data_IF_993711571420
#
_entry.id   IF_993711571420
#
_cell.length_a   1.000
_cell.length_b   1.000
_cell.length_c   1.000
_cell.angle_alpha   90.00
_cell.angle_beta   90.00
_cell.angle_gamma   90.00
#
_symmetry.space_group_name_H-M   'P 1'
#
loop_
_entity.id
_entity.type
_entity.pdbx_description
1 polymer ?
#
# COMPACT_ATOMS: atom_id res chain seq x y z
N UNK A 1 -6.70 -25.13 -29.82
CA UNK A 1 -5.57 -24.50 -29.19
C UNK A 1 -6.40 -23.87 -27.82
N UNK A 2 -5.63 -25.28 -26.93
CA UNK A 2 -6.72 -25.45 -25.33
C UNK A 2 -5.17 -23.63 -25.01
N UNK A 3 -6.03 -23.17 -24.13
CA UNK A 3 -5.75 -22.23 -23.59
C UNK A 3 -5.22 -22.62 -21.92
N UNK A 4 -3.66 -22.68 -22.44
CA UNK A 4 -3.11 -23.10 -20.70
C UNK A 4 -3.84 -22.24 -19.36
N UNK A 5 -4.01 -22.75 -18.69
CA UNK A 5 -4.43 -22.85 -17.77
C UNK A 5 -3.78 -22.30 -16.58
N UNK A 6 -4.05 -20.99 -16.28
CA UNK A 6 -3.14 -20.34 -15.05
C UNK A 6 -3.13 -21.15 -13.69
N UNK A 7 -2.06 -21.15 -12.84
CA UNK A 7 -1.39 -22.02 -11.55
C UNK A 7 -2.29 -21.68 -10.90
N UNK A 8 -2.45 -19.95 -10.95
CA UNK A 8 -3.78 -19.86 -9.88
C UNK A 8 -5.18 -19.80 -9.96
N UNK A 9 -5.74 -20.46 -11.37
CA UNK A 9 -6.98 -20.75 -11.85
C UNK A 9 -7.00 -22.66 -11.49
N UNK A 10 -5.95 -23.10 -11.45
CA UNK A 10 -5.88 -24.49 -10.84
C UNK A 10 -5.92 -24.60 -9.32
N UNK A 11 -5.10 -24.00 -8.98
CA UNK A 11 -5.06 -23.77 -6.88
C UNK A 11 -6.41 -23.28 -6.51
N UNK A 12 -7.02 -22.39 -6.90
CA UNK A 12 -8.54 -21.92 -6.66
C UNK A 12 -9.75 -23.33 -6.59
N UNK A 13 -9.56 -24.15 -7.64
CA UNK A 13 -10.28 -25.46 -8.00
C UNK A 13 -9.72 -26.23 -7.51
N UNK A 14 -8.51 -26.26 -6.77
CA UNK A 14 -7.94 -27.28 -6.33
C UNK A 14 -8.36 -27.36 -4.45
N UNK A 15 -8.37 -26.08 -4.18
CA UNK A 15 -8.38 -25.56 -2.94
C UNK A 15 -9.73 -25.73 -2.30
N UNK A 16 -10.60 -25.50 -3.30
CA UNK A 16 -12.22 -25.45 -3.33
C UNK A 16 -12.71 -26.99 -3.10
N UNK A 17 -11.89 -27.63 -3.72
CA UNK A 17 -12.46 -28.98 -3.60
C UNK A 17 -12.03 -29.92 -2.44
N UNK A 18 -10.69 -29.62 -1.82
CA UNK A 18 -10.09 -29.63 -0.54
C UNK A 18 -10.99 -29.25 0.41
N UNK A 19 -11.30 -28.54 0.41
CA UNK A 19 -12.61 -27.81 1.31
C UNK A 19 -13.84 -28.07 1.20
N UNK A 20 -14.15 -29.02 0.26
CA UNK A 20 -15.33 -29.20 -0.02
C UNK A 20 -16.66 -28.58 -0.04
N UNK A 21 -15.91 -27.09 -0.92
CA UNK A 21 -16.80 -26.22 -1.07
C UNK A 21 -17.05 -26.36 -2.67
N UNK A 22 -19.04 -26.10 -2.66
CA UNK A 22 -19.42 -25.76 -4.53
C UNK A 22 -18.83 -24.03 -4.32
N UNK A 23 -18.70 -23.80 -6.10
CA UNK A 23 -18.77 -23.04 -6.48
C UNK A 23 -19.79 -21.56 -6.15
N UNK A 24 -20.95 -22.17 -6.18
CA UNK A 24 -21.92 -21.10 -5.16
C UNK A 24 -21.39 -20.89 -3.32
N UNK A 25 -20.97 -22.27 -3.12
CA UNK A 25 -20.91 -22.10 -1.55
C UNK A 25 -19.19 -20.77 -1.16
N UNK A 26 -19.21 -20.90 -2.46
CA UNK A 26 -17.57 -20.11 -2.29
C UNK A 26 -17.76 -18.87 -2.94
N UNK A 27 -18.38 -18.44 -3.92
CA UNK A 27 -19.34 -17.27 -4.51
C UNK A 27 -19.59 -16.08 -3.07
N UNK A 28 -20.68 -16.99 -2.84
CA UNK A 28 -21.11 -16.57 -1.92
C UNK A 28 -20.39 -15.98 -0.04
N UNK A 29 -19.40 -16.78 -0.12
CA UNK A 29 -17.58 -16.66 0.61
C UNK A 29 -17.50 -15.46 0.30
N UNK A 30 -17.32 -15.35 -0.81
CA UNK A 30 -16.62 -13.85 -1.98
C UNK A 30 -17.32 -12.64 -1.80
N UNK A 31 -18.19 -13.11 -1.69
CA UNK A 31 -19.75 -11.84 -2.03
C UNK A 31 -19.85 -11.54 -3.74
N UNK A 32 -19.79 -12.74 -3.86
CA UNK A 32 -19.84 -12.28 -5.62
C UNK A 32 -20.69 -13.14 -6.24
N UNK A 33 -20.90 -13.25 -8.01
CA UNK A 33 -21.67 -14.21 -8.52
C UNK A 33 -20.85 -15.35 -8.93
N UNK A 34 -21.72 -16.46 -8.86
CA UNK A 34 -21.18 -17.87 -9.41
C UNK A 34 -20.57 -17.80 -10.33
N UNK A 35 -21.26 -17.19 -11.42
CA UNK A 35 -20.51 -17.43 -12.80
C UNK A 35 -18.99 -16.55 -12.93
N UNK A 36 -18.34 -15.42 -12.11
CA UNK A 36 -17.03 -15.80 -11.48
C UNK A 36 -16.37 -16.43 -11.21
N UNK A 37 -16.47 -17.21 -10.09
CA UNK A 37 -15.37 -18.62 -9.58
C UNK A 37 -15.58 -19.36 -10.88
N UNK A 38 -16.93 -19.77 -11.86
CA UNK A 38 -16.64 -20.60 -12.75
C UNK A 38 -15.44 -20.10 -13.99
N UNK A 39 -15.51 -18.82 -14.25
CA UNK A 39 -14.76 -18.14 -14.96
C UNK A 39 -13.04 -18.29 -14.65
N UNK A 40 -13.29 -17.88 -13.18
CA UNK A 40 -11.67 -18.05 -12.39
C UNK A 40 -11.06 -19.33 -12.69
N UNK A 41 -11.87 -20.52 -12.58
CA UNK A 41 -11.50 -22.01 -12.80
C UNK A 41 -11.48 -22.40 -14.05
N UNK A 42 -11.88 -22.18 -14.92
CA UNK A 42 -12.52 -22.92 -16.66
C UNK A 42 -11.95 -21.48 -17.66
N UNK A 43 -12.05 -20.09 -17.52
CA UNK A 43 -11.83 -19.28 -18.83
C UNK A 43 -10.67 -18.71 -18.80
N UNK A 44 -9.64 -18.71 -17.45
CA UNK A 44 -8.40 -18.40 -17.67
C UNK A 44 -8.88 -16.53 -17.20
N UNK A 45 -9.51 -16.50 -16.93
CA UNK A 45 -10.11 -15.20 -16.32
C UNK A 45 -9.65 -14.83 -14.82
N UNK A 46 -8.44 -13.32 -14.64
CA UNK A 46 -7.84 -13.59 -14.04
C UNK A 46 -8.70 -12.59 -12.85
N UNK A 47 -9.01 -13.09 -11.21
CA UNK A 47 -9.89 -12.02 -10.21
C UNK A 47 -8.87 -11.35 -10.06
N UNK A 48 -10.03 -9.97 -9.41
CA UNK A 48 -9.17 -8.86 -8.91
C UNK A 48 -8.33 -9.18 -7.53
N UNK A 49 -7.28 -8.43 -7.26
CA UNK A 49 -6.86 -8.39 -6.38
C UNK A 49 -7.23 -8.56 -4.65
N UNK A 50 -8.31 -7.66 -4.43
CA UNK A 50 -9.31 -8.18 -3.51
C UNK A 50 -9.88 -9.64 -3.15
N UNK A 51 -10.09 -10.19 -4.25
CA UNK A 51 -11.03 -11.49 -4.29
C UNK A 51 -9.48 -12.59 -4.18
N UNK A 52 -8.45 -12.58 -4.69
CA UNK A 52 -7.38 -12.92 -4.30
C UNK A 52 -6.91 -13.38 -2.66
N UNK A 53 -7.21 -11.86 -1.83
CA UNK A 53 -6.49 -11.75 -0.84
C UNK A 53 -7.98 -12.68 0.04
N UNK A 54 -9.16 -12.17 -0.74
CA UNK A 54 -10.15 -12.87 0.36
C UNK A 54 -10.43 -14.42 0.24
N UNK A 55 -9.97 -14.97 -1.05
CA UNK A 55 -9.34 -16.38 -0.89
C UNK A 55 -8.24 -17.32 -0.25
N UNK A 56 -7.27 -16.25 -0.65
CA UNK A 56 -6.13 -16.65 0.27
C UNK A 56 -6.20 -17.01 1.80
N UNK A 57 -7.24 -15.73 1.96
CA UNK A 57 -7.61 -15.55 3.61
C UNK A 57 -8.63 -17.29 4.19
N UNK A 58 -9.94 -17.06 3.31
CA UNK A 58 -10.60 -18.51 3.14
C UNK A 58 -9.81 -19.45 3.21
N UNK A 59 -9.06 -19.76 2.11
CA UNK A 59 -7.93 -21.13 2.04
C UNK A 59 -7.03 -21.24 3.15
N UNK A 60 -6.89 -20.48 4.05
CA UNK A 60 -5.51 -20.79 4.46
C UNK A 60 -4.79 -20.47 4.35
N UNK A 61 -3.97 -19.73 3.20
CA UNK A 61 -3.03 -20.10 2.71
C UNK A 61 -2.44 -18.52 1.80
N UNK A 62 -0.67 -18.65 1.78
CA UNK A 62 -0.33 -17.85 1.48
C UNK A 62 -0.10 -17.38 -0.18
N UNK A 63 -0.80 -15.66 0.13
CA UNK A 63 -0.83 -15.57 -1.48
C UNK A 63 0.05 -15.49 -2.28
N UNK A 64 1.35 -15.65 -2.20
CA UNK A 64 2.46 -15.96 -3.16
C UNK A 64 2.77 -17.67 -3.44
N UNK A 65 1.56 -18.01 -2.78
CA UNK A 65 1.84 -19.76 -3.08
C UNK A 65 0.49 -19.78 -3.46
N UNK A 66 -0.66 -18.87 -3.20
CA UNK A 66 -1.52 -19.10 -4.08
C UNK A 66 -1.44 -18.88 -5.89
N UNK A 67 -0.29 -17.70 -6.03
CA UNK A 67 -0.53 -17.65 -7.61
C UNK A 67 1.02 -18.36 -7.93
N UNK A 68 1.92 -18.57 -7.43
CA UNK A 68 2.94 -18.86 -7.92
C UNK A 68 3.36 -20.46 -8.30
N UNK A 69 2.71 -21.33 -7.22
CA UNK A 69 3.16 -22.85 -6.95
C UNK A 69 2.43 -23.21 -7.16
N UNK A 70 2.15 -24.14 -8.15
CA UNK A 70 1.13 -25.55 -8.08
C UNK A 70 0.88 -26.46 -7.57
N UNK A 71 -0.37 -26.48 -7.04
CA UNK A 71 -1.12 -26.70 -5.66
C UNK A 71 -1.06 -28.49 -5.92
N UNK A 72 -0.66 -29.36 -5.07
CA UNK A 72 -1.14 -30.55 -5.00
C UNK A 72 -1.47 -31.10 -3.92
N UNK A 73 -2.10 -32.59 -3.54
CA UNK A 73 -2.00 -33.30 -2.39
C UNK A 73 -0.81 -33.36 -1.46
N UNK A 74 0.24 -33.42 -1.52
CA UNK A 74 1.47 -33.35 -1.17
C UNK A 74 2.21 -32.36 -0.74
N UNK A 75 1.16 -31.23 -1.42
CA UNK A 75 2.13 -29.90 -1.33
C UNK A 75 1.84 -29.32 0.16
N UNK A 76 3.10 -29.11 1.17
CA UNK A 76 2.75 -28.37 2.16
C UNK A 76 2.83 -26.60 1.86
N UNK A 77 2.00 -25.88 2.51
CA UNK A 77 1.87 -24.59 2.03
C UNK A 77 1.72 -23.51 3.38
N UNK A 78 2.34 -22.63 3.25
CA UNK A 78 1.89 -21.87 4.38
C UNK A 78 0.85 -21.21 5.13
N UNK A 79 0.12 -21.50 6.03
CA UNK A 79 -0.97 -20.89 6.48
C UNK A 79 -0.85 -19.25 6.35
N UNK A 80 -2.39 -18.77 5.67
CA UNK A 80 -2.39 -17.32 5.41
C UNK A 80 -2.07 -16.97 6.96
N UNK A 81 -2.55 -16.80 7.86
CA UNK A 81 -2.21 -16.39 9.45
C UNK A 81 -0.66 -17.22 10.17
N UNK A 82 0.14 -18.20 9.25
CA UNK A 82 1.26 -18.79 9.85
C UNK A 82 2.00 -16.94 9.81
N UNK A 83 2.54 -16.15 10.60
CA UNK A 83 3.90 -16.05 10.96
C UNK A 83 4.34 -17.15 11.20
N UNK A 84 5.28 -17.37 10.75
CA UNK A 84 6.46 -18.34 11.18
C UNK A 84 7.39 -17.83 12.00
N UNK A 85 7.43 -18.49 13.29
CA UNK A 85 7.80 -18.28 14.49
C UNK A 85 9.76 -18.42 14.21
N UNK A 86 10.09 -18.77 12.66
CA UNK A 86 11.43 -19.54 12.54
C UNK A 86 11.81 -18.69 11.48
N UNK A 87 11.26 -18.21 10.39
CA UNK A 87 12.21 -17.00 9.51
C UNK A 87 13.30 -15.70 10.87
N UNK A 88 14.23 -15.58 10.45
CA UNK A 88 15.03 -14.40 10.82
C UNK A 88 13.76 -13.52 10.69
N UNK A 89 13.65 -12.88 12.16
CA UNK A 89 12.67 -12.26 12.74
C UNK A 89 12.74 -10.13 11.43
N UNK A 90 12.36 -10.66 10.42
CA UNK A 90 11.47 -9.72 9.86
C UNK A 90 10.25 -9.40 10.47
N UNK A 91 10.10 -8.95 11.56
CA UNK A 91 8.89 -8.63 12.32
C UNK A 91 8.53 -7.93 11.41
N UNK A 92 7.05 -8.32 10.15
CA UNK A 92 6.21 -7.68 9.53
C UNK A 92 4.91 -7.83 11.05
N UNK A 93 5.18 -7.10 12.24
CA UNK A 93 4.23 -5.73 12.76
C UNK A 93 4.53 -5.16 11.46
N UNK A 94 3.83 -3.90 10.84
CA UNK A 94 3.79 -2.63 10.65
C UNK A 94 4.84 -2.35 11.65
N UNK A 95 6.28 -2.27 11.70
CA UNK A 95 7.06 -2.27 12.72
C UNK A 95 6.75 -0.46 12.52
N UNK A 96 6.01 0.21 12.61
CA UNK A 96 6.37 1.53 12.40
C UNK A 96 7.01 2.06 13.77
N UNK A 97 7.78 1.24 14.58
CA UNK A 97 8.55 1.53 15.53
C UNK A 97 9.88 1.14 15.57
N UNK A 98 10.05 -0.36 14.50
CA UNK A 98 11.44 -0.40 14.37
C UNK A 98 12.27 -0.12 13.19
N UNK A 99 11.30 0.40 11.82
CA UNK A 99 11.80 1.12 10.95
C UNK A 99 11.24 2.30 9.90
N UNK A 100 10.14 3.19 10.73
CA UNK A 100 10.05 4.30 10.38
C UNK A 100 11.39 5.03 11.35
N UNK A 101 12.11 5.97 10.92
CA UNK A 101 12.92 6.43 11.71
C UNK A 101 12.03 7.73 11.86
N UNK A 102 11.19 7.78 13.09
CA UNK A 102 10.52 8.81 12.85
C UNK A 102 11.20 9.92 13.61
N UNK A 103 12.36 9.96 14.20
CA UNK A 103 13.04 11.03 14.68
C UNK A 103 13.60 11.43 13.42
N UNK A 104 14.62 10.71 12.62
CA UNK A 104 14.57 11.03 11.09
C UNK A 104 13.78 11.51 10.15
N UNK A 105 12.99 11.52 10.13
CA UNK A 105 11.47 12.00 9.01
C UNK A 105 11.33 13.31 10.01
N UNK A 106 11.20 13.44 11.10
CA UNK A 106 10.98 14.68 12.10
C UNK A 106 11.74 15.46 11.43
N UNK A 107 13.66 15.43 12.05
CA UNK A 107 14.32 16.28 11.52
C UNK A 107 14.47 16.36 10.11
N UNK A 108 13.76 15.71 9.23
CA UNK A 108 14.12 15.64 7.93
C UNK A 108 12.81 17.17 7.63
N UNK A 109 11.89 16.70 7.74
CA UNK A 109 10.24 17.73 7.79
C UNK A 109 10.91 19.24 8.39
N UNK A 110 11.54 19.25 9.85
CA UNK A 110 12.04 20.05 10.26
C UNK A 110 13.07 21.04 9.71
N UNK A 111 14.10 20.32 8.99
CA UNK A 111 15.10 21.00 8.22
C UNK A 111 14.97 21.46 6.59
N UNK A 112 13.86 20.91 6.15
CA UNK A 112 12.94 21.58 5.02
C UNK A 112 12.12 22.27 5.70
N UNK A 113 11.30 22.52 6.72
CA UNK A 113 10.48 23.68 7.24
C UNK A 113 11.31 24.86 7.04
N UNK A 114 12.96 24.80 7.74
CA UNK A 114 13.94 26.06 8.17
C UNK A 114 14.01 26.35 6.69
N UNK A 115 14.36 25.21 5.45
CA UNK A 115 14.83 26.06 4.40
C UNK A 115 13.71 26.69 3.36
N UNK A 116 12.52 26.11 3.69
CA UNK A 116 11.58 26.95 3.03
C UNK A 116 11.11 28.18 4.12
N UNK A 117 11.45 28.39 5.13
CA UNK A 117 11.21 29.89 5.80
C UNK A 117 12.54 30.90 5.58
N UNK A 118 13.51 29.84 4.87
CA UNK A 118 14.34 30.82 4.52
C UNK A 118 14.56 31.20 3.49
N UNK A 119 13.84 30.33 2.16
CA UNK A 119 13.77 30.49 0.82
C UNK A 119 12.55 31.99 0.58
N UNK A 120 11.66 31.53 2.12
CA UNK A 120 9.92 32.07 1.87
C UNK A 120 10.91 33.60 2.00
N UNK A 121 11.38 33.94 3.26
CA UNK A 121 11.98 35.33 3.42
C UNK A 121 12.92 35.48 2.87
N UNK A 122 14.23 34.95 1.75
CA UNK A 122 14.71 35.77 0.64
C UNK A 122 13.90 35.86 -0.52
N UNK A 123 12.72 35.26 -1.06
CA UNK A 123 11.95 35.32 -1.96
C UNK A 123 11.50 36.21 -1.61
N UNK A 124 10.79 36.88 -1.18
CA UNK A 124 10.04 38.13 -0.06
C UNK A 124 10.81 38.95 -0.48
N UNK A 125 11.73 38.98 0.46
CA UNK A 125 12.93 40.52 -0.05
C UNK A 125 13.63 40.51 -1.48
N UNK A 126 13.17 39.94 -2.30
CA UNK A 126 13.96 40.05 -3.41
C UNK A 126 12.73 40.25 -4.11
N UNK A 127 11.42 40.08 -3.95
CA UNK A 127 9.60 40.41 -4.92
C UNK A 127 9.54 41.31 -4.58
N UNK A 128 9.51 42.15 -3.18
CA UNK A 128 9.30 43.44 -2.92
C UNK A 128 10.37 44.37 -3.76
N UNK A 129 12.32 44.09 -3.72
CA UNK A 129 12.48 45.04 -4.59
C UNK A 129 12.44 44.75 -6.45
N UNK A 130 11.51 43.80 -7.09
CA UNK A 130 11.41 43.41 -8.04
C UNK A 130 10.35 44.66 -8.77
N UNK A 131 10.74 45.00 -10.01
CA UNK A 131 9.92 45.70 -10.86
C UNK A 131 9.04 44.47 -12.15
N UNK A 132 8.11 44.21 -11.69
CA UNK A 132 7.92 43.30 -12.65
C UNK A 132 6.97 44.09 -14.04
N UNK A 133 8.14 44.16 -15.08
CA UNK A 133 8.10 44.94 -16.28
C UNK A 133 7.90 44.01 -17.49
N UNK A 134 7.61 42.54 -17.41
CA UNK A 134 7.36 41.24 -18.39
C UNK A 134 6.60 40.40 -17.82
N UNK A 135 5.80 39.89 -18.75
CA UNK A 135 4.86 38.85 -18.22
C UNK A 135 5.80 37.74 -18.06
N UNK A 136 6.78 37.52 -18.86
CA UNK A 136 7.70 35.89 -18.20
C UNK A 136 8.23 36.18 -16.62
N UNK A 137 8.42 37.41 -16.28
CA UNK A 137 8.54 37.59 -15.12
C UNK A 137 7.34 37.16 -14.05
N UNK A 138 6.32 38.13 -14.39
CA UNK A 138 4.86 37.57 -13.46
C UNK A 138 4.65 36.23 -13.74
N UNK A 139 4.67 35.34 -14.41
CA UNK A 139 4.79 33.59 -14.52
C UNK A 139 6.21 33.39 -13.67
N UNK A 140 7.11 33.62 -13.48
CA UNK A 140 8.23 32.98 -12.56
C UNK A 140 8.05 33.64 -11.52
N UNK A 141 7.01 34.81 -10.69
CA UNK A 141 6.50 35.33 -9.68
C UNK A 141 5.45 34.06 -9.26
N UNK A 142 4.65 33.94 -9.72
CA UNK A 142 3.23 32.98 -9.89
C UNK A 142 3.89 31.58 -9.48
N UNK A 143 4.51 31.13 -10.85
CA UNK A 143 4.57 29.64 -10.47
C UNK A 143 5.50 29.44 -8.89
N UNK A 144 6.86 30.21 -8.37
CA UNK A 144 7.43 30.11 -7.05
C UNK A 144 6.33 30.21 -5.92
N UNK A 145 5.43 31.34 -6.43
CA UNK A 145 4.09 31.61 -4.84
C UNK A 145 3.41 30.06 -5.23
N UNK A 146 3.07 29.68 -6.04
CA UNK A 146 2.01 28.11 -6.39
C UNK A 146 3.60 26.87 -5.89
N UNK A 147 4.67 27.02 -6.12
CA UNK A 147 5.61 26.23 -5.65
C UNK A 147 5.50 25.86 -2.98
N UNK A 148 5.49 27.27 -3.41
CA UNK A 148 5.64 27.68 -1.68
C UNK A 148 4.46 26.74 -1.33
N UNK A 149 3.16 27.50 -1.68
CA UNK A 149 2.17 27.07 -1.15
C UNK A 149 2.24 25.21 -1.47
N UNK A 150 2.64 24.88 -2.20
CA UNK A 150 2.48 23.48 -2.37
C UNK A 150 3.60 22.74 -1.20
N UNK A 151 4.86 23.19 -0.94
CA UNK A 151 5.65 23.20 0.14
C UNK A 151 5.14 23.09 1.42
N UNK A 152 4.02 24.56 1.42
CA UNK A 152 3.62 24.62 2.54
C UNK A 152 2.27 23.32 3.11
N UNK A 153 1.86 23.08 2.09
CA UNK A 153 0.60 22.28 2.55
C UNK A 153 1.25 20.74 2.56
N UNK A 154 2.76 20.47 1.71
CA UNK A 154 3.37 18.72 2.33
C UNK A 154 3.72 19.07 3.71
N UNK A 155 4.07 20.22 4.05
CA UNK A 155 4.90 20.36 5.69
C UNK A 155 3.64 20.12 6.81
N UNK A 156 2.39 20.84 6.30
CA UNK A 156 1.64 20.43 6.82
C UNK A 156 0.64 19.34 7.19
N UNK A 157 0.46 18.69 6.05
CA UNK A 157 0.79 17.03 6.27
C UNK A 157 1.42 16.41 6.82
N UNK A 158 2.80 16.63 6.78
CA UNK A 158 4.05 15.63 7.38
C UNK A 158 3.92 16.31 8.86
N UNK A 159 3.52 17.30 9.22
CA UNK A 159 3.15 17.64 10.68
C UNK A 159 1.75 16.92 11.56
N UNK A 160 0.72 16.56 10.64
CA UNK A 160 -0.96 16.11 11.00
C UNK A 160 -0.23 14.57 11.22
N UNK A 161 0.92 14.22 10.29
CA UNK A 161 1.00 12.72 10.21
C UNK A 161 1.96 12.36 11.52
N UNK A 162 3.13 13.51 11.84
CA UNK A 162 4.35 13.45 13.21
C UNK A 162 3.27 13.47 14.63
N UNK A 163 2.04 14.41 14.51
CA UNK A 163 1.06 14.65 15.68
C UNK A 163 0.68 13.50 16.15
N UNK A 164 -0.60 12.08 14.98
CA UNK A 164 -1.10 11.19 14.80
C UNK A 164 -0.15 10.79 15.74
N UNK A 165 0.92 10.13 15.13
CA UNK A 165 1.61 9.26 15.56
C UNK A 165 2.80 9.33 17.41
N UNK A 166 2.80 10.36 17.64
CA UNK A 166 3.04 11.16 18.84
C UNK A 166 1.92 10.90 19.81
N UNK A 167 0.54 10.83 19.31
CA UNK A 167 -0.54 10.78 19.94
C UNK A 167 -0.75 9.13 20.44
N UNK A 168 -0.74 8.58 19.21
CA UNK A 168 -0.96 6.66 19.39
C UNK A 168 0.68 6.46 20.60
N UNK A 169 1.87 6.90 20.13
CA UNK A 169 2.83 6.32 21.05
C UNK A 169 2.38 6.87 23.16
N UNK A 170 2.13 7.69 22.58
CA UNK A 170 1.28 8.11 24.25
C UNK A 170 0.43 7.20 25.01
N UNK A 171 -0.22 7.16 24.33
CA UNK A 171 -1.83 5.68 24.70
C UNK A 171 -1.14 4.60 24.69
N UNK A 172 -0.50 4.13 23.75
CA UNK A 172 0.46 2.89 24.32
C UNK A 172 1.62 2.92 25.79
N UNK A 173 2.05 3.95 26.18
CA UNK A 173 2.58 3.86 27.58
C UNK A 173 1.75 4.78 28.73
N UNK A 174 0.41 4.28 28.90
CA UNK A 174 -0.33 4.63 29.89
C UNK A 174 -0.87 3.54 30.04
#
# INVERSE_FOLDING_TARGET
>A
MALEKSTLSNNIKFLRKVKGLSQEALAERLNIKRSNIAAYESKNVEPRLRIILEMARIFDIDVSTLIETELSQDTEYKSFHQKSATAPTVDLKLDITENIQIETFVEKSEKIRKVLEGFKAFYNFRKNGMVVDSPEKEKIIFDIDNFIQLMEHLLSYNENVITTFLEIAKSESA
#
